data_IF_895141408599
#
_entry.id   IF_895141408599
#
_cell.length_a   1.000
_cell.length_b   1.000
_cell.length_c   1.000
_cell.angle_alpha   90.00
_cell.angle_beta   90.00
_cell.angle_gamma   90.00
#
_symmetry.space_group_name_H-M   'P 1'
#
loop_
_entity.id
_entity.type
_entity.pdbx_description
1 polymer ?
#
# COMPACT_ATOMS: atom_id res chain seq x y z
N UNK A 1 -56.88 -48.19 17.79
CA UNK A 1 -56.41 -48.90 17.13
C UNK A 1 -55.38 -47.92 16.51
N UNK A 2 -54.08 -48.14 15.79
CA UNK A 2 -53.68 -49.74 15.75
C UNK A 2 -52.45 -49.67 16.07
N UNK A 3 -51.62 -50.22 16.67
CA UNK A 3 -50.02 -50.73 16.87
C UNK A 3 -49.30 -50.72 16.08
N UNK A 4 -48.15 -50.62 15.83
CA UNK A 4 -47.48 -51.37 14.44
C UNK A 4 -45.86 -50.79 15.00
N UNK A 5 -44.70 -51.82 15.78
CA UNK A 5 -43.43 -52.03 16.17
C UNK A 5 -43.28 -53.15 14.21
N UNK A 6 -41.61 -52.63 14.47
CA UNK A 6 -40.51 -52.91 14.77
C UNK A 6 -39.11 -52.37 14.04
N UNK A 7 -38.23 -51.45 14.43
CA UNK A 7 -36.76 -51.60 14.39
C UNK A 7 -36.09 -52.89 13.98
N UNK A 8 -35.45 -53.06 12.62
CA UNK A 8 -34.04 -53.39 12.67
C UNK A 8 -33.50 -52.69 11.76
N UNK A 9 -32.24 -52.47 11.79
CA UNK A 9 -30.92 -52.62 11.09
C UNK A 9 -30.75 -52.65 9.99
N UNK A 10 -30.32 -51.61 8.74
CA UNK A 10 -29.51 -52.55 7.78
C UNK A 10 -28.77 -51.41 6.96
N UNK A 11 -27.43 -51.94 7.34
CA UNK A 11 -26.37 -51.49 6.68
C UNK A 11 -25.72 -50.07 6.07
N UNK A 12 -25.08 -49.52 7.26
CA UNK A 12 -24.07 -48.28 7.09
C UNK A 12 -23.34 -49.12 6.14
N UNK A 13 -23.35 -49.00 4.70
CA UNK A 13 -22.21 -49.09 3.83
C UNK A 13 -21.00 -48.77 4.12
N UNK A 14 -20.08 -49.04 4.47
CA UNK A 14 -18.56 -48.14 4.81
C UNK A 14 -18.17 -48.17 2.73
N UNK A 15 -18.44 -46.92 2.57
CA UNK A 15 -17.60 -46.48 1.49
C UNK A 15 -16.46 -45.91 2.36
N UNK A 16 -15.44 -46.81 2.29
CA UNK A 16 -14.08 -46.69 2.85
C UNK A 16 -13.21 -45.50 1.82
N UNK A 17 -14.07 -44.35 1.67
CA UNK A 17 -13.87 -42.80 1.03
C UNK A 17 -12.00 -42.49 1.99
N UNK A 18 -11.35 -43.39 1.06
CA UNK A 18 -9.68 -43.23 1.11
C UNK A 18 -9.32 -42.04 1.82
N UNK A 19 -9.05 -42.11 3.42
CA UNK A 19 -8.41 -41.26 4.08
C UNK A 19 -6.64 -41.44 3.72
N UNK A 20 -6.58 -41.58 2.68
CA UNK A 20 -4.84 -41.65 2.65
C UNK A 20 -4.65 -40.51 3.05
N UNK A 21 -2.84 -39.49 3.16
CA UNK A 21 -2.38 -38.63 3.09
C UNK A 21 -3.41 -37.40 1.76
N UNK A 22 -3.59 -36.48 2.13
CA UNK A 22 -3.70 -35.96 0.55
C UNK A 22 -2.63 -35.29 -0.58
N UNK A 23 -2.68 -35.77 -1.66
CA UNK A 23 -1.79 -35.92 -2.75
C UNK A 23 -0.79 -34.70 -2.40
N UNK A 24 0.31 -34.63 -2.55
CA UNK A 24 1.34 -33.75 -2.22
C UNK A 24 1.31 -32.88 -3.47
N UNK A 25 1.80 -31.46 -2.89
CA UNK A 25 1.67 -30.07 -3.33
C UNK A 25 2.01 -30.49 -4.72
N UNK A 26 1.68 -30.19 -5.94
CA UNK A 26 2.02 -30.43 -7.18
C UNK A 26 2.62 -29.26 -7.72
N UNK A 27 4.40 -29.22 -7.48
CA UNK A 27 5.38 -28.29 -7.75
C UNK A 27 4.89 -28.11 -9.26
N UNK A 28 4.21 -26.55 -9.23
CA UNK A 28 4.08 -25.92 -10.44
C UNK A 28 5.23 -25.32 -11.11
N UNK A 29 6.18 -26.36 -11.55
CA UNK A 29 7.49 -25.70 -12.14
C UNK A 29 6.96 -25.33 -13.21
N UNK A 30 7.47 -23.72 -13.66
CA UNK A 30 7.07 -22.92 -14.59
C UNK A 30 8.19 -23.43 -15.56
N UNK A 31 8.24 -24.11 -16.68
CA UNK A 31 9.63 -23.86 -17.61
C UNK A 31 10.13 -22.70 -18.06
N UNK A 32 10.85 -22.12 -17.27
CA UNK A 32 11.95 -21.32 -17.82
C UNK A 32 12.14 -21.67 -18.82
N UNK A 33 11.68 -20.89 -20.22
CA UNK A 33 12.13 -20.85 -21.77
C UNK A 33 13.55 -20.42 -21.45
N UNK A 34 14.35 -21.30 -21.47
CA UNK A 34 16.14 -21.22 -21.28
C UNK A 34 16.37 -20.22 -22.60
N UNK A 35 16.35 -18.99 -22.86
CA UNK A 35 16.21 -18.20 -23.88
C UNK A 35 17.99 -17.96 -23.74
N UNK A 36 19.15 -18.38 -23.92
CA UNK A 36 20.31 -18.61 -23.77
C UNK A 36 20.99 -17.16 -23.37
N UNK A 37 21.38 -16.33 -21.65
CA UNK A 37 21.39 -15.29 -21.72
C UNK A 37 21.54 -15.35 -19.69
N UNK A 38 22.40 -14.85 -19.07
CA UNK A 38 22.60 -14.30 -18.01
C UNK A 38 21.05 -13.98 -17.08
N UNK A 39 20.43 -14.30 -16.34
CA UNK A 39 19.29 -14.48 -15.80
C UNK A 39 19.04 -13.45 -14.87
N UNK A 40 19.41 -11.95 -15.69
CA UNK A 40 19.75 -10.54 -15.16
C UNK A 40 18.49 -9.82 -15.20
N UNK A 41 16.70 -10.30 -14.97
CA UNK A 41 16.23 -9.60 -15.59
C UNK A 41 15.93 -8.45 -14.79
N UNK A 42 16.35 -6.93 -15.92
CA UNK A 42 16.14 -6.09 -15.74
C UNK A 42 14.46 -5.66 -15.54
N UNK A 43 14.27 -5.55 -14.11
CA UNK A 43 13.01 -4.66 -14.31
C UNK A 43 12.93 -3.53 -14.70
N UNK A 44 12.06 -3.84 -15.93
CA UNK A 44 12.13 -1.92 -16.76
C UNK A 44 11.20 -1.23 -15.27
N UNK A 45 11.81 0.05 -15.14
CA UNK A 45 10.99 1.26 -14.40
C UNK A 45 9.54 0.40 -14.50
N UNK A 46 8.86 0.89 -13.46
CA UNK A 46 7.42 0.87 -13.20
C UNK A 46 6.89 2.25 -13.92
N UNK A 47 7.42 2.83 -14.59
CA UNK A 47 6.88 3.90 -15.42
C UNK A 47 7.41 3.46 -17.14
N UNK A 48 7.93 3.04 -17.36
CA UNK A 48 8.42 2.63 -18.68
C UNK A 48 6.73 2.82 -19.69
N UNK A 49 6.61 3.74 -20.85
CA UNK A 49 5.52 4.18 -21.07
C UNK A 49 4.74 4.79 -20.89
N UNK A 50 5.08 5.13 -19.25
CA UNK A 50 3.72 6.23 -18.67
C UNK A 50 4.12 7.85 -18.78
N UNK A 51 3.81 8.66 -19.26
CA UNK A 51 3.70 9.96 -18.70
C UNK A 51 3.39 10.26 -18.04
N UNK A 52 3.52 10.73 -16.69
CA UNK A 52 3.21 11.83 -15.97
C UNK A 52 2.80 12.81 -16.32
N UNK A 53 1.42 13.62 -16.17
CA UNK A 53 1.09 15.06 -16.67
C UNK A 53 1.52 15.62 -15.75
N UNK A 54 2.46 16.86 -16.12
CA UNK A 54 3.02 18.01 -15.11
C UNK A 54 2.39 18.87 -14.41
N UNK A 55 1.97 19.40 -13.11
CA UNK A 55 0.82 20.08 -11.77
C UNK A 55 1.42 21.13 -11.87
N UNK A 56 0.62 22.08 -13.13
CA UNK A 56 1.69 23.40 -13.65
C UNK A 56 1.38 24.29 -12.12
N UNK A 57 0.11 23.62 -11.53
CA UNK A 57 -0.23 24.76 -10.16
C UNK A 57 0.47 24.84 -8.76
N UNK A 58 1.58 23.49 -8.81
CA UNK A 58 2.16 23.36 -8.20
C UNK A 58 3.07 24.54 -7.28
N UNK A 59 3.13 25.14 -7.67
CA UNK A 59 3.72 26.68 -7.02
C UNK A 59 2.85 27.61 -6.37
N UNK A 60 1.63 27.58 -6.67
CA UNK A 60 0.49 28.37 -6.08
C UNK A 60 -0.20 27.68 -4.94
N UNK A 61 -0.14 26.32 -5.21
CA UNK A 61 -0.25 25.33 -3.83
C UNK A 61 0.87 25.34 -2.61
N UNK A 62 1.78 24.91 -2.94
CA UNK A 62 2.94 25.16 -2.44
C UNK A 62 2.95 27.06 -1.38
N UNK A 63 2.34 27.95 -2.06
CA UNK A 63 2.28 29.29 -1.47
C UNK A 63 0.96 28.91 -0.16
N UNK A 64 -0.01 28.51 -0.81
CA UNK A 64 -1.23 28.53 0.11
C UNK A 64 -1.49 27.00 0.68
N UNK A 65 0.07 26.03 0.95
CA UNK A 65 0.36 24.88 1.91
C UNK A 65 1.11 25.65 3.09
N UNK A 66 1.93 26.59 2.74
CA UNK A 66 2.73 27.76 3.36
C UNK A 66 2.19 28.47 4.18
N UNK A 67 1.24 29.10 3.45
CA UNK A 67 0.04 30.16 4.76
C UNK A 67 -0.93 29.29 5.66
N UNK A 68 -1.31 28.10 5.38
CA UNK A 68 -2.44 27.81 6.03
C UNK A 68 -1.45 26.93 7.29
N UNK A 69 -0.15 26.36 6.90
CA UNK A 69 1.05 25.62 7.96
C UNK A 69 1.30 27.40 8.81
N UNK A 70 1.37 28.56 8.10
CA UNK A 70 2.04 29.07 9.01
C UNK A 70 0.49 29.88 9.80
N UNK A 71 -0.46 29.60 9.24
CA UNK A 71 -1.79 30.35 10.22
C UNK A 71 -2.00 29.19 11.59
N UNK A 72 -1.67 27.86 11.47
CA UNK A 72 -1.85 26.97 12.40
C UNK A 72 -0.85 26.74 13.12
N UNK A 73 0.18 27.34 13.58
CA UNK A 73 1.21 28.37 13.99
C UNK A 73 2.18 26.43 14.77
N UNK A 74 1.98 25.45 14.53
CA UNK A 74 1.93 24.42 15.40
C UNK A 74 4.08 23.79 14.82
N UNK A 75 4.28 24.50 13.60
CA UNK A 75 5.53 23.91 12.89
C UNK A 75 6.05 25.71 13.21
N UNK A 76 7.33 25.93 13.47
CA UNK A 76 8.23 26.93 13.98
C UNK A 76 8.34 27.85 12.19
N UNK A 77 8.71 28.82 12.11
CA UNK A 77 8.27 29.28 11.04
C UNK A 77 9.90 29.05 10.11
N UNK A 78 11.03 29.28 10.77
CA UNK A 78 12.06 29.01 10.19
C UNK A 78 12.18 27.45 9.64
N UNK A 79 11.22 26.16 10.06
CA UNK A 79 11.35 25.07 9.13
C UNK A 79 10.21 24.57 8.03
N UNK A 80 9.23 25.85 8.16
CA UNK A 80 7.96 25.36 7.18
C UNK A 80 8.37 25.26 5.77
N UNK A 81 9.58 25.95 5.49
CA UNK A 81 10.02 25.77 4.20
C UNK A 81 10.45 24.63 4.02
N UNK A 82 11.77 24.28 4.85
CA UNK A 82 11.98 22.86 5.46
C UNK A 82 11.24 21.77 5.11
N UNK A 83 10.29 21.57 5.73
CA UNK A 83 9.24 20.54 6.13
C UNK A 83 8.24 20.64 4.89
N UNK A 84 8.26 21.81 3.66
CA UNK A 84 7.12 22.44 2.63
C UNK A 84 7.99 21.25 1.32
N UNK A 85 9.08 22.12 1.58
CA UNK A 85 9.94 21.05 0.33
C UNK A 85 10.23 19.68 0.22
N UNK A 86 10.91 19.13 1.51
CA UNK A 86 11.27 18.12 1.92
C UNK A 86 9.67 16.95 1.72
N UNK A 87 8.17 17.75 2.03
CA UNK A 87 7.28 16.86 1.23
C UNK A 87 6.70 17.06 -0.37
N UNK A 88 7.03 18.24 -1.02
CA UNK A 88 6.76 18.15 -2.42
C UNK A 88 7.97 17.56 -3.12
N UNK A 89 9.56 17.55 -2.87
CA UNK A 89 10.67 17.18 -3.27
C UNK A 89 11.24 15.55 -3.27
N UNK A 90 11.23 15.19 -1.75
CA UNK A 90 11.77 14.63 -1.20
C UNK A 90 11.40 13.10 -0.92
N UNK A 91 9.73 13.25 -0.93
CA UNK A 91 9.24 12.09 -0.19
C UNK A 91 8.76 11.28 -1.53
N UNK A 92 9.17 11.65 -3.12
CA UNK A 92 8.65 11.26 -4.20
C UNK A 92 7.40 10.64 -4.34
N UNK A 93 6.22 11.68 -3.71
CA UNK A 93 5.09 11.99 -4.30
C UNK A 93 4.64 12.56 -5.81
N UNK A 94 3.78 11.58 -6.72
CA UNK A 94 3.79 12.11 -8.01
C UNK A 94 2.97 13.31 -8.41
N UNK A 95 3.18 14.04 -9.43
CA UNK A 95 2.03 15.38 -9.93
C UNK A 95 0.65 15.19 -9.99
N UNK A 96 0.06 14.19 -9.89
CA UNK A 96 -1.30 13.57 -9.95
C UNK A 96 -1.86 13.28 -8.49
N UNK A 97 -1.27 13.10 -7.60
CA UNK A 97 -1.33 13.49 -6.35
C UNK A 97 -1.48 14.47 -5.57
N UNK A 98 -1.06 16.24 -6.25
CA UNK A 98 -1.00 17.67 -6.05
C UNK A 98 -2.48 17.88 -6.78
N UNK A 99 -2.29 17.38 -8.00
CA UNK A 99 -3.69 17.39 -8.80
C UNK A 99 -4.95 17.33 -8.09
N UNK A 100 -5.34 16.37 -7.38
CA UNK A 100 -6.44 15.72 -6.71
C UNK A 100 -6.73 16.26 -5.74
N UNK A 101 -5.32 16.16 -4.52
CA UNK A 101 -5.43 16.95 -3.23
C UNK A 101 -5.44 18.48 -3.37
N UNK A 102 -6.30 18.77 -2.06
CA UNK A 102 -6.04 20.36 -1.71
C UNK A 102 -5.22 20.43 -0.80
N UNK A 103 -4.74 21.89 -0.63
CA UNK A 103 -3.91 22.85 0.08
C UNK A 103 -3.94 22.27 1.26
N UNK A 104 -5.13 22.32 1.48
CA UNK A 104 -5.55 22.01 3.03
C UNK A 104 -5.26 20.91 3.86
N UNK A 105 -5.32 19.90 2.60
CA UNK A 105 -5.50 17.98 3.47
C UNK A 105 -3.75 17.83 3.23
N UNK A 106 -2.89 18.81 2.43
CA UNK A 106 -1.87 18.54 2.23
C UNK A 106 -0.68 19.45 3.40
N UNK A 107 -1.51 20.45 3.80
CA UNK A 107 -1.06 20.98 5.20
C UNK A 107 -1.21 20.34 6.14
N UNK A 108 -2.04 19.73 6.35
CA UNK A 108 -2.49 18.35 7.62
C UNK A 108 -1.43 17.39 7.70
N UNK A 109 -1.40 16.83 6.07
CA UNK A 109 -0.11 15.90 5.89
C UNK A 109 1.16 16.46 6.28
N UNK A 110 1.60 17.70 5.86
CA UNK A 110 2.66 18.26 6.07
C UNK A 110 3.33 18.47 7.79
N UNK A 111 2.03 18.55 8.82
CA UNK A 111 1.94 18.86 9.76
C UNK A 111 1.89 17.67 11.12
N UNK A 112 1.30 16.44 10.46
CA UNK A 112 1.63 15.09 10.83
C UNK A 112 2.89 14.57 10.54
N UNK A 113 3.26 14.55 9.55
CA UNK A 113 4.66 14.23 9.08
C UNK A 113 6.04 15.01 10.26
N UNK A 114 5.41 16.38 10.28
CA UNK A 114 6.60 17.18 11.21
C UNK A 114 6.23 16.64 12.74
N UNK A 115 5.10 16.56 13.36
CA UNK A 115 5.18 16.12 14.82
C UNK A 115 5.42 14.26 14.91
N UNK A 116 4.90 13.45 13.55
CA UNK A 116 5.46 12.29 14.13
C UNK A 116 7.28 12.61 13.50
N UNK A 117 8.41 13.30 13.06
CA UNK A 117 9.37 13.74 13.15
C UNK A 117 10.24 14.44 14.56
N UNK A 118 9.04 15.05 15.43
CA UNK A 118 9.36 15.63 16.55
C UNK A 118 9.22 14.05 17.69
N UNK A 119 7.73 13.82 17.33
CA UNK A 119 7.73 12.74 18.69
C UNK A 119 8.79 11.27 18.31
N UNK A 120 9.04 11.08 17.38
CA UNK A 120 10.54 9.75 17.00
C UNK A 120 11.73 10.61 17.80
N UNK A 121 11.82 11.96 17.47
CA UNK A 121 12.85 12.66 18.26
C UNK A 121 13.01 12.64 19.80
N UNK A 122 11.90 12.67 20.28
CA UNK A 122 11.55 13.14 21.70
C UNK A 122 11.64 11.67 22.16
N UNK A 123 11.81 10.47 21.96
CA UNK A 123 11.76 9.29 22.17
C UNK A 123 13.14 8.64 22.85
N UNK A 124 13.61 9.25 23.29
CA UNK A 124 14.91 8.10 24.24
C UNK A 124 14.58 6.56 23.95
N UNK A 125 15.25 5.58 22.81
CA UNK A 125 15.09 4.56 22.29
C UNK A 125 16.30 3.87 21.78
#
# INVERSE_FOLDING_TARGET
MAAATIKPMANIQAEEASRGPSPQPTLFSVPLTATNGNGHRVLRSATVGYITPEFKGKTEQIKAVKEIIRHAGFIPQSKIDEQVECFYEKLGIDDVYFHIETPTVIASHVTSLYAAKVAASARED
#
